data_IF_276795354512
#
_entry.id   IF_276795354512
#
_cell.length_a   1.000
_cell.length_b   1.000
_cell.length_c   1.000
_cell.angle_alpha   90.00
_cell.angle_beta   90.00
_cell.angle_gamma   90.00
#
_symmetry.space_group_name_H-M   'P 1'
#
loop_
_entity.id
_entity.type
_entity.pdbx_description
1 polymer ?
#
# COMPACT_ATOMS: atom_id res chain seq x y z
N UNK A 1 -14.36 3.93 5.71
CA UNK A 1 -14.04 3.66 4.80
C UNK A 1 -12.58 5.48 4.63
N UNK A 2 -11.47 5.21 5.32
CA UNK A 2 -11.09 6.81 5.69
C UNK A 2 -9.95 7.30 5.27
N UNK A 3 -8.87 6.48 4.51
CA UNK A 3 -8.09 7.02 4.29
C UNK A 3 -8.02 7.31 2.65
N UNK A 4 -7.32 8.08 2.38
CA UNK A 4 -7.03 8.20 0.80
C UNK A 4 -6.06 7.72 0.08
N UNK A 5 -5.02 7.20 0.50
CA UNK A 5 -4.21 6.27 -0.18
C UNK A 5 -5.20 4.65 -0.02
N UNK A 6 -5.07 4.23 0.79
CA UNK A 6 -5.85 3.22 0.30
C UNK A 6 -6.72 3.55 -0.44
N UNK A 7 -7.98 4.02 -0.15
CA UNK A 7 -9.23 4.33 -1.26
C UNK A 7 -8.37 4.27 -2.99
N UNK A 8 -7.53 5.28 -2.88
CA UNK A 8 -6.48 5.09 -4.46
C UNK A 8 -6.39 3.45 -4.78
N UNK A 9 -5.90 2.88 -4.11
CA UNK A 9 -5.01 1.56 -4.41
C UNK A 9 -6.49 0.77 -4.27
N UNK A 10 -7.20 0.32 -3.80
CA UNK A 10 -8.47 0.03 -4.12
C UNK A 10 -9.54 0.22 -5.34
N UNK A 11 -9.48 1.84 -5.73
CA UNK A 11 -9.73 2.03 -6.81
C UNK A 11 -8.52 1.76 -8.10
N UNK A 12 -7.63 1.08 -8.15
CA UNK A 12 -6.31 0.63 -9.26
C UNK A 12 -6.17 -0.77 -8.59
N UNK A 13 -6.71 -1.61 -7.59
CA UNK A 13 -6.60 -3.04 -7.39
C UNK A 13 -6.65 -3.58 -8.58
N UNK A 14 -7.50 -3.48 -9.70
CA UNK A 14 -7.19 -4.40 -11.52
C UNK A 14 -5.73 -3.92 -11.86
N UNK A 15 -4.63 -3.52 -11.39
CA UNK A 15 -3.55 -2.83 -12.01
C UNK A 15 -2.18 -3.35 -11.36
N UNK A 16 -3.25 -4.00 -10.18
CA UNK A 16 -1.88 -4.37 -9.11
C UNK A 16 -1.77 -6.24 -9.43
N UNK A 17 -0.64 -6.34 -9.52
CA UNK A 17 -0.74 -7.82 -9.06
C UNK A 17 0.46 -8.07 -8.03
N UNK A 18 -0.36 -9.10 -6.49
CA UNK A 18 0.10 -8.95 -5.31
C UNK A 18 0.73 -10.44 -5.79
N UNK A 19 1.66 -11.02 -5.31
CA UNK A 19 2.25 -12.19 -4.85
C UNK A 19 2.62 -12.37 -3.39
N UNK A 20 2.17 -13.05 -2.18
CA UNK A 20 2.32 -13.37 -1.24
C UNK A 20 2.89 -14.36 -0.87
N UNK A 21 4.21 -14.90 -0.14
CA UNK A 21 4.73 -16.02 0.30
C UNK A 21 5.35 -16.06 1.97
N UNK A 22 4.37 -17.17 1.99
CA UNK A 22 4.64 -17.35 3.93
C UNK A 22 5.90 -17.95 4.22
N UNK A 23 6.74 -17.12 5.09
CA UNK A 23 7.93 -18.14 5.64
C UNK A 23 8.09 -18.29 6.30
N UNK A 24 8.89 -18.64 7.17
CA UNK A 24 9.02 -19.59 8.83
C UNK A 24 8.73 -18.20 9.51
N UNK A 25 9.19 -17.02 8.97
CA UNK A 25 10.12 -16.11 10.22
C UNK A 25 8.64 -14.99 9.62
N UNK A 26 7.66 -15.09 8.98
CA UNK A 26 6.34 -14.15 8.30
C UNK A 26 6.14 -14.05 7.18
N UNK A 27 5.92 -13.34 6.30
CA UNK A 27 5.66 -13.09 4.74
C UNK A 27 6.48 -12.07 3.99
N UNK A 28 6.78 -12.57 2.67
CA UNK A 28 7.20 -11.38 1.82
C UNK A 28 6.20 -11.49 0.55
N UNK A 29 5.63 -9.92 0.50
CA UNK A 29 4.25 -9.80 0.14
C UNK A 29 5.37 -8.90 -1.06
N UNK A 30 5.21 -9.57 -2.99
CA UNK A 30 5.43 -8.52 -3.87
C UNK A 30 3.90 -7.79 -4.22
N UNK A 31 4.44 -6.61 -4.58
CA UNK A 31 2.98 -5.49 -5.35
C UNK A 31 3.56 -5.34 -6.29
N UNK A 32 3.33 -5.29 -7.84
CA UNK A 32 3.86 -4.58 -8.95
C UNK A 32 2.77 -4.26 -9.72
N UNK A 33 3.03 -2.74 -10.63
CA UNK A 33 1.98 -2.63 -11.48
C UNK A 33 3.12 -2.04 -12.79
N UNK A 34 2.16 -2.19 -13.68
CA UNK A 34 2.66 -1.60 -15.17
C UNK A 34 2.21 -0.30 -15.15
N UNK A 35 1.51 0.23 -14.52
CA UNK A 35 1.30 2.01 -14.16
C UNK A 35 1.96 2.95 -13.16
N UNK A 36 2.55 3.35 -14.02
CA UNK A 36 3.50 4.64 -13.45
C UNK A 36 3.09 4.95 -12.20
N UNK A 37 1.97 5.55 -11.98
CA UNK A 37 1.27 5.80 -11.11
C UNK A 37 0.51 4.93 -9.78
N UNK A 38 0.56 3.67 -10.31
CA UNK A 38 -0.03 2.83 -9.13
C UNK A 38 1.35 2.33 -8.23
N UNK A 39 2.44 2.35 -9.45
CA UNK A 39 3.85 1.98 -8.80
C UNK A 39 4.09 2.97 -7.46
N UNK A 40 3.98 4.65 -7.53
CA UNK A 40 3.86 5.25 -7.02
C UNK A 40 2.78 5.50 -5.39
N UNK A 41 1.77 4.24 -5.51
CA UNK A 41 0.81 4.26 -4.51
C UNK A 41 1.14 3.33 -3.90
N UNK A 42 1.97 2.04 -4.69
CA UNK A 42 2.36 1.23 -3.86
C UNK A 42 3.78 1.33 -3.11
N UNK A 43 4.33 2.55 -3.61
CA UNK A 43 5.91 2.65 -3.19
C UNK A 43 4.90 3.44 -1.25
N UNK A 44 4.13 4.25 -1.70
CA UNK A 44 3.70 5.16 -0.36
C UNK A 44 3.00 3.68 0.47
N UNK A 45 2.28 2.83 -0.13
CA UNK A 45 1.54 1.84 0.43
C UNK A 45 2.23 1.11 1.42
N UNK A 46 3.75 0.85 1.24
CA UNK A 46 4.72 0.22 1.29
C UNK A 46 5.31 1.15 3.07
N UNK A 47 5.11 2.37 2.81
CA UNK A 47 5.93 3.03 3.96
C UNK A 47 4.86 2.86 5.33
N UNK A 48 3.92 2.70 5.16
CA UNK A 48 2.29 2.63 5.91
C UNK A 48 2.44 1.61 6.25
N UNK A 49 2.88 0.35 6.01
CA UNK A 49 3.00 -1.30 6.26
C UNK A 49 4.10 -0.91 7.37
N UNK A 50 5.20 -0.51 6.98
CA UNK A 50 6.25 -0.16 7.97
C UNK A 50 5.85 0.56 9.41
N UNK A 51 5.11 1.50 9.10
CA UNK A 51 4.70 2.42 10.16
C UNK A 51 3.81 0.91 11.32
N UNK A 52 2.75 0.47 10.77
CA UNK A 52 1.92 0.02 11.03
C UNK A 52 3.10 -1.22 11.91
N UNK A 53 4.09 -1.97 11.38
CA UNK A 53 4.77 -2.54 12.35
C UNK A 53 5.55 -1.98 13.33
N UNK A 54 6.02 -0.80 13.39
CA UNK A 54 6.38 0.07 14.56
C UNK A 54 5.33 0.30 15.43
N UNK A 55 4.05 0.90 15.10
CA UNK A 55 3.63 1.53 16.23
C UNK A 55 2.31 0.82 16.60
N UNK A 56 1.68 -0.06 15.70
CA UNK A 56 0.87 -2.03 15.52
C UNK A 56 -0.88 -0.65 15.52
N UNK A 57 -1.46 -1.31 15.98
CA UNK A 57 -2.86 -0.73 16.05
C UNK A 57 -3.07 1.24 15.87
N UNK A 58 -2.19 1.70 16.39
CA UNK A 58 -1.95 3.43 16.33
C UNK A 58 -1.75 3.92 15.71
N UNK A 59 -1.69 3.32 14.33
CA UNK A 59 -1.42 3.67 13.06
C UNK A 59 -3.00 3.42 12.14
N UNK A 60 -3.85 2.88 12.59
CA UNK A 60 -5.08 2.45 11.73
C UNK A 60 -6.14 3.64 11.77
N UNK A 61 -6.26 4.21 12.72
CA UNK A 61 -7.13 5.66 12.26
C UNK A 61 -6.61 6.97 12.03
N UNK A 62 -4.82 6.88 11.53
CA UNK A 62 -4.44 7.62 10.88
C UNK A 62 -4.48 7.76 9.19
N UNK A 63 -4.98 8.73 8.45
CA UNK A 63 -4.92 9.31 7.33
C UNK A 63 -3.53 9.39 6.35
N UNK A 64 -3.35 8.55 5.58
CA UNK A 64 -1.95 9.02 4.76
C UNK A 64 -2.48 9.52 3.53
N UNK A 65 -1.77 10.71 3.09
CA UNK A 65 -1.57 11.41 1.32
C UNK A 65 -1.64 10.20 0.77
N UNK A 66 -2.46 10.07 -0.44
CA UNK A 66 -2.24 9.57 -1.62
C UNK A 66 -1.35 10.20 -2.81
N UNK A 67 -0.69 9.94 -3.24
CA UNK A 67 0.55 10.64 -4.34
C UNK A 67 -0.24 11.26 -5.47
N UNK A 68 -0.07 12.58 -5.37
CA UNK A 68 -0.75 13.18 -6.78
C UNK A 68 -0.65 12.07 -8.28
N UNK A 69 -1.58 12.38 -8.57
CA UNK A 69 -1.62 11.51 -10.26
C UNK A 69 -1.09 12.61 -10.97
N UNK A 70 -0.06 13.26 -10.87
CA UNK A 70 0.46 14.02 -12.23
C UNK A 70 -0.29 13.25 -13.80
N UNK A 71 -1.49 13.96 -13.92
CA UNK A 71 -1.69 13.43 -15.43
C UNK A 71 -0.25 13.60 -16.90
#
# INVERSE_FOLDING_TARGET
MRDPLFRAIFANADKITMKVEHTDKGVVVHETSEDAYVVKLLQEHAKVVNLFIRNGFQELPKNHAAPNKQE
#
